data_IF_426718130431
#
_entry.id   IF_426718130431
#
_cell.length_a   1.000
_cell.length_b   1.000
_cell.length_c   1.000
_cell.angle_alpha   90.00
_cell.angle_beta   90.00
_cell.angle_gamma   90.00
#
_symmetry.space_group_name_H-M   'P 1'
#
loop_
_entity.id
_entity.type
_entity.pdbx_description
1 polymer ?
#
# COMPACT_ATOMS: atom_id res chain seq x y z
N UNK A 1 -6.00 9.90 -3.85
CA UNK A 1 -6.97 11.08 -3.31
C UNK A 1 -7.72 10.85 -2.54
N UNK A 2 -7.74 11.43 -1.57
CA UNK A 2 -8.67 10.51 0.17
C UNK A 2 -10.29 10.79 -0.36
N UNK A 3 -10.63 10.29 0.35
CA UNK A 3 -11.98 10.11 0.39
C UNK A 3 -12.40 10.00 2.21
N UNK A 4 -13.09 11.02 2.27
CA UNK A 4 -13.56 10.80 3.72
C UNK A 4 -14.88 10.22 4.05
N UNK A 5 -14.84 9.63 4.81
CA UNK A 5 -16.22 9.26 5.01
C UNK A 5 -16.17 8.69 6.80
N UNK A 6 -17.47 9.12 7.30
CA UNK A 6 -17.90 9.07 8.55
C UNK A 6 -17.81 7.39 9.09
N UNK A 7 -18.09 6.93 8.52
CA UNK A 7 -18.04 4.70 8.19
C UNK A 7 -16.65 4.56 8.63
N UNK A 8 -15.90 5.42 8.36
CA UNK A 8 -13.94 4.88 8.35
C UNK A 8 -13.95 5.15 10.20
N UNK A 9 -13.27 4.48 10.83
CA UNK A 9 -13.41 4.41 12.33
C UNK A 9 -12.10 5.43 12.44
N UNK A 10 -11.54 5.82 13.36
CA UNK A 10 -10.42 6.73 13.88
C UNK A 10 -9.57 5.97 14.01
N UNK A 11 -8.13 5.90 13.51
CA UNK A 11 -6.76 5.13 13.40
C UNK A 11 -6.85 4.25 12.47
N UNK A 12 -7.76 3.98 11.66
CA UNK A 12 -7.42 3.03 10.59
C UNK A 12 -7.47 3.82 8.98
N UNK A 13 -7.28 3.22 7.48
CA UNK A 13 -7.49 3.97 6.51
C UNK A 13 -7.68 2.31 5.83
N UNK A 14 -7.74 3.03 4.46
CA UNK A 14 -8.49 1.69 3.59
C UNK A 14 -8.03 2.16 2.38
N UNK A 15 -7.28 1.37 1.74
CA UNK A 15 -7.18 1.56 0.04
C UNK A 15 -7.34 0.01 -0.28
N UNK A 16 -8.28 0.70 -0.85
CA UNK A 16 -9.23 -1.39 -1.63
C UNK A 16 -8.03 -1.57 -2.36
N UNK A 17 -8.26 -2.85 -2.47
CA UNK A 17 -6.80 -4.06 -3.06
C UNK A 17 -6.83 -3.78 -4.54
N UNK A 18 -5.50 -3.37 -4.79
CA UNK A 18 -4.89 -3.95 -6.00
C UNK A 18 -5.56 -2.54 -7.20
N UNK A 19 -5.63 -1.37 -6.96
CA UNK A 19 -5.70 -0.27 -7.62
C UNK A 19 -4.13 -0.11 -8.41
N UNK A 20 -4.34 -0.28 -9.59
CA UNK A 20 -3.11 -0.33 -10.38
C UNK A 20 -2.62 1.00 -10.91
N UNK A 21 -1.40 0.53 -11.33
CA UNK A 21 -0.19 1.85 -11.44
C UNK A 21 -0.41 2.38 -12.69
N UNK A 22 -1.41 2.34 -13.77
CA UNK A 22 -1.29 2.93 -14.63
C UNK A 22 -1.93 4.19 -14.69
N UNK A 23 -3.05 4.46 -14.21
CA UNK A 23 -4.46 5.72 -14.11
C UNK A 23 -4.42 6.25 -13.24
N UNK A 24 -3.97 7.86 -13.44
CA UNK A 24 -3.97 8.95 -12.67
C UNK A 24 -3.55 9.19 -11.51
N UNK A 25 -2.18 8.60 -11.17
CA UNK A 25 -1.25 8.23 -10.35
C UNK A 25 0.29 9.28 -10.52
N UNK A 26 -0.08 10.46 -9.86
CA UNK A 26 1.44 11.82 -10.15
C UNK A 26 2.22 11.59 -9.34
N UNK A 27 3.57 11.92 -9.40
CA UNK A 27 4.75 11.71 -8.69
C UNK A 27 4.79 11.70 -6.95
N UNK A 28 5.78 11.17 -6.71
CA UNK A 28 5.78 10.82 -5.39
C UNK A 28 6.84 11.60 -4.95
N UNK A 29 6.28 12.30 -3.95
CA UNK A 29 7.20 14.04 -3.36
C UNK A 29 8.31 13.41 -2.24
N UNK A 30 8.36 11.52 -1.75
CA UNK A 30 9.49 11.29 -1.04
C UNK A 30 10.37 10.45 -1.91
N UNK A 31 9.73 9.57 -3.04
CA UNK A 31 10.60 8.97 -3.92
C UNK A 31 11.04 9.61 -4.57
N UNK A 32 10.61 10.58 -5.49
CA UNK A 32 11.04 11.74 -6.50
C UNK A 32 10.43 10.67 -8.00
N UNK A 33 9.59 9.63 -7.60
CA UNK A 33 9.36 8.43 -8.93
C UNK A 33 8.03 8.50 -8.76
N UNK A 34 7.60 8.38 -10.22
CA UNK A 34 5.62 7.94 -10.24
C UNK A 34 5.43 6.93 -9.03
N UNK A 35 4.17 7.47 -8.40
CA UNK A 35 3.56 6.68 -6.98
C UNK A 35 3.45 5.82 -7.04
N UNK A 36 3.49 5.06 -5.64
CA UNK A 36 3.23 3.33 -5.44
C UNK A 36 1.99 2.63 -5.99
N UNK A 37 1.93 1.99 -5.59
CA UNK A 37 0.51 1.21 -5.20
C UNK A 37 0.21 0.80 -3.68
N UNK A 38 -0.88 0.21 -3.31
CA UNK A 38 -0.98 -0.24 -1.71
C UNK A 38 0.36 -0.95 -1.39
N UNK A 39 0.63 -2.29 -2.15
CA UNK A 39 1.76 -3.19 -1.74
C UNK A 39 3.20 -2.26 -1.33
N UNK A 40 3.63 -1.14 -2.14
CA UNK A 40 4.46 -0.41 -2.24
C UNK A 40 5.31 -0.34 -0.92
N UNK A 41 4.06 0.02 0.08
CA UNK A 41 3.64 0.38 1.60
C UNK A 41 3.80 -1.04 2.93
N UNK A 42 4.23 -2.45 2.52
CA UNK A 42 3.95 -3.43 2.80
C UNK A 42 5.58 -4.49 2.72
N UNK A 43 5.75 -5.12 3.49
CA UNK A 43 6.94 -6.44 3.50
C UNK A 43 6.15 -7.53 4.22
N UNK A 44 7.00 -8.37 3.02
CA UNK A 44 6.86 -10.27 4.16
C UNK A 44 7.45 -10.18 5.04
N UNK A 45 6.41 -10.83 6.28
CA UNK A 45 7.01 -11.29 7.46
C UNK A 45 6.66 -12.56 7.31
N UNK A 46 7.33 -13.41 7.27
CA UNK A 46 7.01 -14.68 7.41
C UNK A 46 7.26 -15.54 8.97
N UNK A 47 5.95 -16.11 8.94
CA UNK A 47 5.44 -16.74 10.32
C UNK A 47 6.20 -18.24 10.73
N UNK A 48 7.04 -18.48 11.57
CA UNK A 48 7.52 -19.84 11.84
C UNK A 48 6.72 -21.30 11.64
N UNK A 49 5.69 -20.74 12.64
CA UNK A 49 4.47 -21.59 12.43
C UNK A 49 4.03 -22.07 11.41
N UNK A 50 4.35 -21.38 10.39
CA UNK A 50 3.65 -22.08 8.78
C UNK A 50 5.06 -22.68 8.09
N UNK A 51 5.96 -22.98 8.94
CA UNK A 51 7.18 -23.45 8.33
C UNK A 51 7.41 -24.73 9.11
N UNK A 52 6.54 -25.77 9.35
CA UNK A 52 6.55 -26.45 9.98
C UNK A 52 6.13 -27.60 8.62
N UNK A 53 7.20 -29.38 9.27
CA UNK A 53 6.95 -29.87 8.11
C UNK A 53 6.92 -31.18 9.04
N UNK A 54 6.60 -32.66 7.88
CA UNK A 54 7.10 -33.40 8.46
C UNK A 54 6.11 -34.38 9.52
N UNK A 55 5.11 -33.53 9.74
CA UNK A 55 4.09 -33.85 11.04
C UNK A 55 2.88 -34.46 10.67
N UNK A 56 2.71 -35.02 10.36
CA UNK A 56 1.03 -35.59 9.71
C UNK A 56 -0.50 -34.37 9.38
N UNK A 57 -0.76 -33.99 9.69
CA UNK A 57 -1.30 -32.67 8.90
C UNK A 57 -0.25 -31.62 8.68
N UNK A 58 0.55 -31.56 9.85
CA UNK A 58 1.69 -30.54 9.21
C UNK A 58 2.96 -30.83 8.56
N UNK A 59 2.52 -31.17 7.39
CA UNK A 59 3.29 -31.78 6.00
C UNK A 59 3.41 -30.71 4.79
N UNK A 60 4.48 -30.60 4.31
CA UNK A 60 3.88 -29.57 3.17
C UNK A 60 3.60 -30.35 2.16
N UNK A 61 2.90 -29.32 0.92
CA UNK A 61 1.78 -29.99 0.06
C UNK A 61 2.00 -28.81 -1.10
N UNK A 62 1.46 -28.51 -2.35
CA UNK A 62 1.27 -27.81 -3.16
C UNK A 62 -0.12 -26.61 -2.53
N UNK A 63 0.33 -25.87 -2.32
CA UNK A 63 -0.80 -24.91 -2.26
C UNK A 63 -1.57 -25.41 -0.83
N UNK A 64 -1.03 -26.65 -0.19
CA UNK A 64 -1.75 -26.54 1.28
C UNK A 64 -0.96 -26.11 2.42
N UNK A 65 0.13 -25.97 2.48
CA UNK A 65 1.02 -25.46 3.81
C UNK A 65 2.17 -24.83 3.16
N UNK A 66 2.33 -23.70 4.10
CA UNK A 66 3.33 -23.00 4.17
C UNK A 66 3.36 -21.40 4.27
N UNK A 67 4.27 -20.73 4.28
CA UNK A 67 4.11 -18.56 4.46
C UNK A 67 3.12 -18.45 4.15
N UNK A 68 2.52 -17.30 4.87
CA UNK A 68 1.15 -16.92 4.00
C UNK A 68 1.90 -14.91 4.11
N UNK A 69 1.26 -14.71 3.01
CA UNK A 69 1.54 -12.85 2.68
C UNK A 69 0.28 -11.82 3.76
N UNK A 70 0.71 -12.31 4.93
CA UNK A 70 -0.21 -10.89 6.38
C UNK A 70 0.25 -9.63 6.00
N UNK A 71 -1.12 -9.08 5.64
CA UNK A 71 -0.53 -7.66 5.34
C UNK A 71 -1.51 -6.36 6.25
N UNK A 72 -2.37 -7.05 7.33
CA UNK A 72 -3.08 -6.08 8.12
C UNK A 72 -2.86 -5.66 9.05
N UNK A 73 -1.62 -5.77 9.66
CA UNK A 73 -0.98 -5.80 10.64
C UNK A 73 -0.16 -4.05 10.43
N UNK A 74 -0.06 -3.66 9.11
CA UNK A 74 0.67 -2.58 8.61
C UNK A 74 0.52 -1.53 9.09
N UNK A 75 1.09 -0.63 9.49
CA UNK A 75 1.11 0.64 9.96
C UNK A 75 1.74 2.28 8.88
N UNK A 76 1.25 3.10 8.13
CA UNK A 76 1.57 4.20 7.33
C UNK A 76 1.04 5.11 8.09
N UNK A 77 2.45 6.56 7.63
CA UNK A 77 2.00 7.72 8.08
C UNK A 77 1.24 7.72 6.83
N UNK A 78 0.40 9.06 7.17
CA UNK A 78 -0.40 9.39 5.90
C UNK A 78 -0.59 11.42 6.02
N UNK A 79 -0.24 11.72 4.84
CA UNK A 79 0.17 13.35 4.88
C UNK A 79 -0.87 13.85 3.62
N UNK A 80 -1.33 14.60 3.67
CA UNK A 80 -1.63 15.88 3.01
C UNK A 80 -0.74 15.99 1.33
N UNK A 81 -0.33 16.13 0.26
CA UNK A 81 0.37 16.21 -0.73
C UNK A 81 0.43 17.35 -0.88
N UNK A 82 1.78 18.51 -1.36
CA UNK A 82 2.11 19.78 -1.30
C UNK A 82 2.29 19.83 -2.89
N UNK A 83 2.43 19.02 -3.94
CA UNK A 83 3.04 19.29 -5.23
C UNK A 83 2.71 17.94 -5.94
N UNK A 84 2.02 18.63 -6.52
CA UNK A 84 1.51 17.59 -7.97
C UNK A 84 2.27 17.22 -9.19
N UNK A 85 3.54 16.70 -8.80
CA UNK A 85 4.19 16.41 -10.35
C UNK A 85 3.80 15.52 -11.40
N UNK A 86 3.59 15.76 -12.22
CA UNK A 86 3.03 14.26 -13.19
C UNK A 86 4.34 13.38 -13.99
N UNK A 87 5.37 14.38 -13.72
CA UNK A 87 6.29 13.90 -14.40
C UNK A 87 6.40 12.92 -15.94
N UNK A 88 5.50 13.59 -16.30
CA UNK A 88 5.74 13.60 -17.89
C UNK A 88 5.62 14.46 -18.96
N UNK A 89 6.52 15.59 -18.05
CA UNK A 89 6.84 16.99 -18.97
C UNK A 89 5.42 17.71 -19.93
N UNK A 90 4.43 17.74 -19.48
CA UNK A 90 3.59 18.83 -20.03
C UNK A 90 3.09 19.98 -19.16
N UNK A 91 3.89 20.41 -18.69
CA UNK A 91 3.47 21.57 -17.83
C UNK A 91 2.07 21.98 -16.99
N UNK A 92 1.77 20.27 -16.90
CA UNK A 92 -0.12 20.52 -16.04
C UNK A 92 0.49 20.36 -14.70
N UNK A 93 1.85 20.86 -13.92
CA UNK A 93 1.73 20.41 -12.71
C UNK A 93 1.04 21.55 -11.65
N UNK A 94 0.49 20.85 -10.19
CA UNK A 94 -0.63 21.40 -9.54
C UNK A 94 0.29 21.83 -8.27
N UNK A 95 0.04 22.86 -7.31
CA UNK A 95 0.52 23.00 -6.05
C UNK A 95 -0.69 22.65 -5.21
N UNK A 96 -1.54 22.15 -4.16
CA UNK A 96 -1.87 22.23 -2.88
C UNK A 96 -1.62 22.94 -1.99
N UNK A 97 -1.81 24.32 -1.86
CA UNK A 97 -2.51 25.04 -0.71
C UNK A 97 -2.58 25.04 0.66
N UNK A 98 -2.64 25.09 1.62
CA UNK A 98 -2.65 25.18 2.67
C UNK A 98 -4.22 26.17 2.59
N UNK A 99 -5.31 25.33 3.29
CA UNK A 99 -6.38 26.05 3.08
C UNK A 99 -6.70 26.45 4.72
N UNK A 100 -6.50 27.76 5.06
CA UNK A 100 -6.42 28.85 6.05
C UNK A 100 -8.31 28.44 6.68
#
# INVERSE_FOLDING_TARGET
RAVVSQRVPPGMTMMYHAQERIMNIPGSEVTGMRGGIHNSVTRVCPKPTHMIGGYAQLAYGFNYYGTVGSNRDEFIMIRKMKNINWLDDEGRDQVQEAKK
#
